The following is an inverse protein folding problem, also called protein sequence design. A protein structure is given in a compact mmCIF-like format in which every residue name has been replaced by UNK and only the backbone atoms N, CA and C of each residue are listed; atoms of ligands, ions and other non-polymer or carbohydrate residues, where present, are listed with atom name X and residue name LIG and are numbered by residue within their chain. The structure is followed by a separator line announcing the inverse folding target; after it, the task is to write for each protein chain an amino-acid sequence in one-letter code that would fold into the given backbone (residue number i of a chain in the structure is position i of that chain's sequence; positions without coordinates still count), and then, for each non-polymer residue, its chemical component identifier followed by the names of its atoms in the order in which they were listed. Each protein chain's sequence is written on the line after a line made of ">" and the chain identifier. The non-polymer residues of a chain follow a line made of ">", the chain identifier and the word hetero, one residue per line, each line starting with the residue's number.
data_IF_918739738577
#
_entry.id   IF_918739738577
#
_cell.length_a   1.000
_cell.length_b   1.000
_cell.length_c   1.000
_cell.angle_alpha   90.00
_cell.angle_beta   90.00
_cell.angle_gamma   90.00
#
_symmetry.space_group_name_H-M   'P 1'
#
loop_
_entity.id
_entity.type
_entity.pdbx_description
1 polymer ?
#
# COMPACT_ATOMS: atom_id res chain seq x y z
N UNK A 1 23.10 -25.60 -26.82
CA UNK A 1 22.39 -25.07 -25.92
C UNK A 1 22.76 -25.72 -24.75
N UNK A 2 24.04 -25.41 -23.90
CA UNK A 2 23.58 -25.85 -22.29
C UNK A 2 22.81 -25.81 -22.03
N UNK A 3 22.35 -27.04 -20.93
CA UNK A 3 21.46 -27.13 -19.95
C UNK A 3 21.53 -26.28 -19.20
N UNK A 4 20.54 -25.50 -18.53
CA UNK A 4 20.46 -25.11 -17.17
C UNK A 4 20.94 -25.73 -16.20
N UNK A 5 21.90 -25.03 -15.59
CA UNK A 5 22.97 -25.98 -14.72
C UNK A 5 22.30 -25.48 -13.06
N UNK A 6 20.73 -25.17 -12.99
CA UNK A 6 20.23 -24.91 -11.68
C UNK A 6 18.56 -25.24 -12.03
N UNK A 7 18.33 -25.48 -13.51
CA UNK A 7 16.61 -25.92 -13.05
C UNK A 7 16.33 -26.96 -13.92
N UNK A 8 15.86 -27.92 -13.80
CA UNK A 8 15.35 -28.82 -14.61
C UNK A 8 13.96 -28.64 -15.93
N UNK A 9 13.34 -27.62 -15.19
CA UNK A 9 11.74 -27.38 -15.78
C UNK A 9 11.92 -25.37 -16.00
N UNK A 10 11.16 -25.12 -16.55
CA UNK A 10 10.01 -23.70 -16.69
C UNK A 10 8.76 -23.97 -16.53
N UNK A 11 8.25 -23.07 -16.11
CA UNK A 11 6.73 -23.10 -15.79
C UNK A 11 6.28 -21.73 -15.86
N UNK A 12 5.21 -21.29 -15.98
CA UNK A 12 4.68 -20.25 -15.78
C UNK A 12 3.40 -20.13 -14.86
N UNK A 13 3.38 -19.16 -13.78
CA UNK A 13 3.09 -18.97 -12.85
C UNK A 13 2.28 -17.72 -12.40
N UNK A 14 0.80 -17.88 -12.62
CA UNK A 14 -0.39 -16.46 -12.50
C UNK A 14 -0.28 -15.70 -11.10
N UNK A 15 0.11 -14.94 -10.99
CA UNK A 15 0.36 -13.80 -9.73
C UNK A 15 -1.04 -14.50 -9.29
N UNK A 16 -0.34 -14.54 -7.82
CA UNK A 16 -1.49 -14.92 -6.87
C UNK A 16 -1.88 -16.55 -6.44
N UNK A 17 -1.63 -17.03 -7.55
CA UNK A 17 -1.37 -18.56 -7.60
C UNK A 17 -0.29 -19.46 -6.83
N UNK A 18 0.60 -18.91 -6.69
CA UNK A 18 2.21 -19.00 -5.60
C UNK A 18 1.66 -20.94 -4.88
N UNK A 19 0.57 -20.46 -4.15
CA UNK A 19 0.45 -21.42 -3.01
C UNK A 19 0.25 -22.95 -3.86
N UNK A 20 -0.38 -22.89 -5.55
CA UNK A 20 -0.48 -24.32 -6.16
C UNK A 20 0.67 -25.12 -6.26
N UNK A 21 1.79 -24.62 -6.10
CA UNK A 21 2.76 -24.63 -6.70
C UNK A 21 4.20 -25.27 -5.99
N UNK A 22 4.39 -26.48 -5.65
CA UNK A 22 5.46 -26.77 -4.52
C UNK A 22 6.51 -27.00 -5.19
N UNK A 23 8.14 -26.80 -4.59
CA UNK A 23 7.87 -26.14 -3.64
C UNK A 23 8.89 -24.73 -4.20
N UNK A 24 8.31 -24.13 -3.68
CA UNK A 24 9.04 -22.17 -3.94
C UNK A 24 9.82 -22.30 -3.09
N UNK A 25 10.74 -21.62 -3.26
CA UNK A 25 12.36 -21.63 -2.45
C UNK A 25 11.78 -20.59 -1.63
N UNK A 26 11.99 -20.01 -0.26
CA UNK A 26 11.48 -19.32 0.96
C UNK A 26 12.54 -17.89 0.21
N UNK A 27 13.21 -18.10 -0.20
CA UNK A 27 14.09 -16.67 -1.10
C UNK A 27 12.78 -15.79 -2.02
N UNK A 28 12.18 -16.85 -2.04
CA UNK A 28 10.74 -16.13 -4.15
C UNK A 28 9.96 -14.87 -3.09
N UNK A 29 9.82 -15.60 -1.78
CA UNK A 29 8.41 -15.32 -0.59
C UNK A 29 8.06 -13.53 -1.20
N UNK A 30 9.23 -13.05 -0.88
CA UNK A 30 8.99 -11.39 -0.77
C UNK A 30 9.10 -10.95 -2.32
N UNK A 31 9.15 -11.65 -3.31
CA UNK A 31 9.06 -11.21 -4.74
C UNK A 31 7.49 -11.63 -5.20
N UNK A 32 7.15 -12.85 -4.74
CA UNK A 32 5.95 -13.33 -5.05
C UNK A 32 4.74 -12.67 -4.41
N UNK A 33 5.03 -12.19 -3.58
CA UNK A 33 4.52 -11.11 -2.09
C UNK A 33 3.99 -9.46 -3.22
N UNK A 34 5.36 -9.48 -3.68
CA UNK A 34 5.74 -7.89 -4.08
C UNK A 34 4.27 -7.82 -5.28
N UNK A 35 4.59 -8.80 -6.22
CA UNK A 35 4.13 -9.09 -7.38
C UNK A 35 2.25 -9.22 -6.83
N UNK A 36 2.01 -9.76 -6.20
CA UNK A 36 0.30 -9.68 -5.71
C UNK A 36 0.09 -8.60 -4.87
N UNK A 37 0.73 -7.56 -4.85
CA UNK A 37 0.07 -6.09 -4.48
C UNK A 37 -0.42 -5.08 -5.23
N UNK A 38 -1.46 -4.96 -4.82
CA UNK A 38 -2.32 -4.04 -6.41
C UNK A 38 -1.52 -2.83 -6.66
N UNK A 39 -1.41 -2.02 -7.76
CA UNK A 39 -0.49 -1.07 -8.38
C UNK A 39 -1.40 -0.15 -8.20
N UNK A 40 -3.13 0.07 -7.22
CA UNK A 40 -3.52 1.34 -6.72
C UNK A 40 -4.06 1.02 -5.45
N UNK A 41 -4.01 2.39 -4.51
CA UNK A 41 -4.29 1.99 -2.96
C UNK A 41 -5.04 3.36 -2.91
N UNK A 42 -6.66 3.22 -2.60
CA UNK A 42 -7.14 3.54 -2.03
C UNK A 42 -7.29 4.14 -0.68
N UNK A 43 -7.23 5.60 -0.34
CA UNK A 43 -7.45 5.76 1.01
C UNK A 43 -7.85 6.49 1.08
N UNK A 44 -8.79 6.24 2.63
CA UNK A 44 -9.92 7.37 2.91
C UNK A 44 -9.83 8.46 3.51
N UNK A 45 -10.86 8.99 3.31
CA UNK A 45 -11.31 10.42 3.97
C UNK A 45 -12.33 11.25 4.31
N UNK A 46 -12.91 9.96 5.11
CA UNK A 46 -14.81 10.27 5.40
C UNK A 46 -14.07 11.59 6.15
N UNK A 47 -13.79 11.62 6.94
CA UNK A 47 -13.60 13.07 7.73
C UNK A 47 -13.79 14.41 6.82
N UNK A 48 -13.51 14.47 6.19
CA UNK A 48 -13.36 15.91 4.91
C UNK A 48 -14.61 15.13 4.03
N UNK A 49 -14.95 14.34 3.77
CA UNK A 49 -15.82 13.99 2.56
C UNK A 49 -17.08 13.69 3.20
N UNK A 50 -17.44 13.35 4.02
CA UNK A 50 -18.44 12.28 4.86
C UNK A 50 -18.78 11.23 4.68
N UNK A 51 -18.95 10.35 5.53
CA UNK A 51 -18.81 8.69 5.75
C UNK A 51 -19.87 8.29 4.83
N UNK A 52 -21.20 8.72 4.40
CA UNK A 52 -22.29 8.21 3.17
C UNK A 52 -21.38 7.90 1.93
N UNK A 53 -20.98 9.42 1.68
CA UNK A 53 -20.59 9.26 0.29
C UNK A 53 -19.12 8.69 -0.01
N UNK A 54 -18.35 8.58 1.10
CA UNK A 54 -17.14 7.81 0.87
C UNK A 54 -17.09 5.99 0.83
N UNK A 55 -18.65 5.56 1.51
CA UNK A 55 -18.91 4.56 1.53
C UNK A 55 -19.51 4.22 0.37
N UNK A 56 -20.23 4.90 -0.46
CA UNK A 56 -20.67 4.98 -2.12
C UNK A 56 -19.61 4.71 -2.84
N UNK A 57 -19.19 5.77 -2.76
CA UNK A 57 -16.97 5.84 -3.42
C UNK A 57 -16.56 4.54 -3.38
N UNK A 58 -16.66 4.55 -2.29
CA UNK A 58 -15.90 2.73 -2.52
C UNK A 58 -16.74 1.60 -3.05
N UNK A 59 -17.64 1.26 -2.36
CA UNK A 59 -18.40 0.37 -3.34
C UNK A 59 -18.48 0.07 -5.08
N UNK A 60 -18.42 1.71 -5.50
CA UNK A 60 -18.42 2.13 -6.80
C UNK A 60 -16.55 1.47 -7.34
N UNK A 61 -16.01 2.02 -6.70
CA UNK A 61 -14.50 1.96 -6.72
C UNK A 61 -14.18 0.32 -6.28
N UNK A 62 -14.58 -0.91 -5.90
CA UNK A 62 -14.65 -1.72 -5.82
C UNK A 62 -15.24 -2.69 -6.18
N UNK A 63 -16.62 -2.05 -7.16
CA UNK A 63 -16.94 -2.61 -8.17
C UNK A 63 -16.37 -2.63 -9.77
N UNK A 64 -15.31 -1.17 -9.83
CA UNK A 64 -14.29 -0.99 -10.94
C UNK A 64 -13.16 -1.43 -10.90
N UNK A 65 -13.06 -2.74 -9.86
CA UNK A 65 -11.77 -3.24 -9.62
C UNK A 65 -10.95 -3.01 -8.13
N UNK A 66 -11.19 -1.61 -7.92
CA UNK A 66 -9.95 -1.62 -6.71
C UNK A 66 -9.86 -2.47 -6.00
N UNK A 67 -8.89 -3.34 -5.43
CA UNK A 67 -8.38 -4.53 -4.43
C UNK A 67 -7.52 -3.61 -3.26
N UNK A 68 -7.11 -2.34 -3.09
CA UNK A 68 -6.36 -2.24 -1.87
C UNK A 68 -6.81 -0.86 -1.20
N UNK A 69 -7.16 -1.41 -0.40
CA UNK A 69 -7.89 0.50 0.65
C UNK A 69 -6.71 0.39 1.65
N UNK A 70 -6.51 1.78 2.17
CA UNK A 70 -6.26 2.45 3.31
C UNK A 70 -6.81 3.01 4.24
N UNK A 71 -7.94 2.31 5.37
CA UNK A 71 -8.22 2.68 6.83
C UNK A 71 -7.60 4.32 7.37
N UNK A 72 -7.87 5.83 7.37
CA UNK A 72 -6.94 6.84 7.26
C UNK A 72 -7.72 7.65 8.33
N UNK A 73 -8.43 7.62 8.44
CA UNK A 73 -9.76 8.27 9.20
C UNK A 73 -9.06 8.84 10.75
N UNK A 74 -8.35 9.63 11.36
CA UNK A 74 -7.30 9.59 12.65
C UNK A 74 -8.59 10.55 14.17
N UNK A 75 -8.92 11.89 13.72
CA UNK A 75 -9.49 12.63 13.86
C UNK A 75 -10.52 12.65 14.62
N UNK A 76 -11.27 11.21 14.08
CA UNK A 76 -12.68 10.51 14.73
C UNK A 76 -12.55 9.88 16.50
N UNK A 77 -13.63 10.04 17.45
CA UNK A 77 -13.84 9.09 18.47
C UNK A 77 -13.32 7.39 17.80
N UNK A 78 -12.71 6.76 19.25
CA UNK A 78 -12.26 5.14 18.57
C UNK A 78 -13.84 4.52 18.59
N UNK A 79 -14.63 4.66 18.71
CA UNK A 79 -16.03 3.93 18.52
C UNK A 79 -16.54 3.69 17.10
N UNK A 80 -16.36 5.13 16.71
CA UNK A 80 -16.55 6.08 15.23
C UNK A 80 -15.64 4.94 13.70
N UNK A 81 -13.98 5.65 14.62
CA UNK A 81 -13.02 4.64 13.78
C UNK A 81 -13.48 3.20 13.74
N UNK A 82 -13.74 2.93 14.50
CA UNK A 82 -13.87 0.94 14.79
C UNK A 82 -15.28 0.83 13.84
N UNK A 83 -15.87 1.43 14.12
CA UNK A 83 -17.46 1.10 12.92
C UNK A 83 -16.73 1.07 11.25
N UNK A 84 -16.14 2.19 11.50
CA UNK A 84 -16.06 2.86 10.03
C UNK A 84 -15.17 1.77 9.89
N UNK A 85 -13.92 1.75 9.89
CA UNK A 85 -12.97 0.38 9.51
C UNK A 85 -13.99 -1.07 9.20
N UNK A 86 -14.47 -1.41 10.51
CA UNK A 86 -15.53 -2.64 10.47
C UNK A 86 -16.44 -2.79 8.98
N UNK A 87 -16.99 -1.50 8.67
CA UNK A 87 -17.60 -0.86 7.21
C UNK A 87 -16.65 -1.39 6.40
N UNK A 88 -15.95 -0.68 5.90
CA UNK A 88 -14.76 -1.07 5.20
C UNK A 88 -14.07 -2.37 4.86
N UNK A 89 -13.76 -3.17 5.82
CA UNK A 89 -12.98 -4.34 5.70
C UNK A 89 -14.15 -5.36 5.18
N UNK A 90 -15.25 -5.12 5.69
CA UNK A 90 -16.59 -6.18 5.10
C UNK A 90 -16.76 -6.20 3.63
N UNK A 91 -16.88 -5.03 3.10
CA UNK A 91 -17.03 -4.33 2.03
C UNK A 91 -16.00 -4.19 0.96
N UNK A 92 -14.96 -4.44 1.57
CA UNK A 92 -13.75 -4.55 0.55
C UNK A 92 -13.37 -6.15 0.66
N UNK A 93 -13.40 -7.07 1.29
CA UNK A 93 -13.62 -8.61 1.32
C UNK A 93 -14.61 -9.16 1.15
N UNK A 94 -15.66 -9.27 0.71
CA UNK A 94 -16.84 -9.23 -0.14
C UNK A 94 -16.28 -8.94 -1.71
N UNK A 95 -15.25 -7.98 -1.71
CA UNK A 95 -14.82 -8.47 -3.35
C UNK A 95 -13.29 -8.31 -3.42
N UNK A 96 -12.67 -9.11 -2.47
CA UNK A 96 -11.81 -9.74 -2.59
C UNK A 96 -10.41 -8.55 -2.53
N UNK A 97 -10.70 -7.49 -2.02
CA UNK A 97 -9.33 -6.28 -2.04
C UNK A 97 -9.34 -6.24 -0.71
N UNK A 98 -7.91 -6.27 -0.67
CA UNK A 98 -7.18 -5.55 0.90
C UNK A 98 -7.47 -4.34 1.40
N UNK A 99 -7.18 -4.64 2.92
CA UNK A 99 -7.60 -3.29 3.64
C UNK A 99 -6.47 -3.16 4.86
N UNK A 100 -5.61 -2.36 4.96
CA UNK A 100 -4.87 -1.81 5.96
C UNK A 100 -5.34 -0.81 6.47
N UNK A 101 -4.87 -1.12 7.82
CA UNK A 101 -5.60 0.21 8.71
C UNK A 101 -4.29 1.11 9.17
N UNK A 102 -4.55 2.35 9.15
CA UNK A 102 -3.59 3.62 9.39
C UNK A 102 -3.55 3.69 11.02
N UNK A 103 -1.98 3.34 11.72
CA UNK A 103 -1.49 3.72 12.77
C UNK A 103 -2.40 2.75 13.53
N UNK A 104 -3.05 2.42 13.68
CA UNK A 104 -4.11 1.63 14.96
C UNK A 104 -4.12 0.04 14.48
N UNK A 105 -3.22 -0.62 15.43
CA UNK A 105 -2.61 -1.86 15.02
C UNK A 105 -4.01 -2.85 16.00
N UNK A 106 -4.85 -2.07 17.22
CA UNK A 106 -6.14 -2.85 17.89
C UNK A 106 -7.22 -2.37 16.88
N UNK A 107 -7.51 -1.47 15.99
CA UNK A 107 -8.66 -1.59 15.29
C UNK A 107 -8.27 -2.51 14.01
N UNK A 108 -7.20 -2.76 13.87
CA UNK A 108 -6.68 -3.53 12.50
C UNK A 108 -6.57 -5.21 12.80
N UNK A 109 -6.36 -5.27 14.04
CA UNK A 109 -7.10 -6.77 14.35
C UNK A 109 -8.62 -7.25 14.67
N UNK A 110 -8.84 -5.88 15.69
CA UNK A 110 -10.44 -5.96 15.49
C UNK A 110 -11.61 -6.26 14.90
N UNK A 111 -10.52 -5.35 13.41
CA UNK A 111 -11.45 -5.62 12.45
C UNK A 111 -11.70 -6.86 11.25
N UNK A 112 -10.17 -7.73 11.39
CA UNK A 112 -9.90 -8.40 10.89
C UNK A 112 -9.55 -7.78 9.35
N UNK A 113 -8.85 -6.36 9.60
CA UNK A 113 -7.93 -6.19 8.40
C UNK A 113 -6.92 -6.74 8.02
N UNK A 114 -6.24 -6.95 6.73
CA UNK A 114 -5.08 -7.68 5.94
C UNK A 114 -3.79 -7.03 7.08
N UNK A 115 -3.79 -6.07 7.29
CA UNK A 115 -3.04 -5.49 7.63
C UNK A 115 -2.54 -3.70 8.48
N UNK A 116 -1.28 -3.64 8.50
CA UNK A 116 -0.83 -2.20 9.38
C UNK A 116 -0.03 -1.17 8.53
N UNK A 117 -0.37 -0.29 8.42
CA UNK A 117 0.11 0.90 7.90
C UNK A 117 0.45 1.72 8.70
N UNK A 118 2.28 1.83 8.86
CA UNK A 118 2.92 2.69 9.83
C UNK A 118 2.83 4.40 9.27
N UNK A 119 2.49 5.11 10.07
CA UNK A 119 3.17 6.85 9.95
C UNK A 119 4.47 6.96 10.24
N UNK A 120 4.93 7.73 9.68
CA UNK A 120 6.48 7.86 9.54
C UNK A 120 7.00 7.76 10.65
N UNK A 121 6.09 8.85 12.01
CA UNK A 121 6.46 8.57 13.13
C UNK A 121 6.72 7.36 14.11
N UNK A 122 5.42 6.53 13.08
CA UNK A 122 5.37 5.18 13.94
C UNK A 122 6.62 4.44 13.60
N UNK A 123 7.30 4.65 12.17
CA UNK A 123 8.18 3.63 11.68
C UNK A 123 9.66 4.19 12.54
N UNK A 124 9.66 5.45 12.54
CA UNK A 124 10.75 5.78 13.57
C UNK A 124 10.84 5.07 14.75
N UNK A 125 10.05 4.72 15.24
CA UNK A 125 9.56 4.51 16.52
C UNK A 125 9.79 2.65 16.91
N UNK A 126 9.38 1.94 15.98
CA UNK A 126 9.37 1.00 15.35
C UNK A 126 10.60 -0.29 15.56
N UNK A 127 10.84 -0.75 16.44
CA UNK A 127 12.05 -1.85 16.81
C UNK A 127 12.02 -3.03 16.00
N UNK A 128 10.84 -3.90 15.54
CA UNK A 128 10.19 -4.88 14.68
C UNK A 128 9.35 -5.05 14.11
N UNK A 129 9.14 -5.41 13.05
CA UNK A 129 8.13 -5.65 12.16
C UNK A 129 6.72 -6.21 12.76
N UNK A 130 6.00 -5.53 12.89
CA UNK A 130 4.53 -5.49 13.21
C UNK A 130 3.81 -6.87 12.48
N UNK A 131 3.36 -7.87 13.19
CA UNK A 131 2.72 -8.94 12.89
C UNK A 131 1.42 -8.57 12.52
N UNK A 132 1.43 -8.52 11.13
CA UNK A 132 0.26 -8.61 10.37
C UNK A 132 0.89 -9.01 9.14
N UNK A 133 -0.13 -9.52 8.38
CA UNK A 133 0.01 -10.36 6.70
C UNK A 133 0.90 -9.24 5.86
N UNK A 134 -0.30 -7.81 6.10
CA UNK A 134 0.84 -6.72 5.12
C UNK A 134 0.96 -5.68 6.00
N UNK A 135 2.40 -5.11 6.08
CA UNK A 135 2.79 -4.19 6.75
C UNK A 135 3.35 -2.82 6.20
N UNK A 136 3.17 -1.69 5.70
CA UNK A 136 3.62 -0.94 4.52
C UNK A 136 3.86 0.72 5.70
N UNK A 137 4.94 1.30 5.31
CA UNK A 137 5.19 2.50 5.55
C UNK A 137 4.48 4.11 4.64
N UNK A 138 4.72 5.11 5.50
CA UNK A 138 4.93 6.33 5.35
C UNK A 138 6.09 6.78 5.25
N UNK A 139 6.91 7.07 3.93
CA UNK A 139 8.22 7.43 3.62
C UNK A 139 8.12 9.31 3.49
N UNK A 140 9.29 9.65 3.38
CA UNK A 140 9.44 11.18 2.66
C UNK A 140 10.87 11.23 2.41
N UNK A 141 11.75 10.07 3.00
CA UNK A 141 13.38 10.02 2.93
C UNK A 141 13.60 8.88 2.06
N UNK A 142 14.66 8.70 1.45
CA UNK A 142 15.60 7.50 1.07
C UNK A 142 15.69 6.53 2.43
N UNK A 143 16.28 7.39 3.58
CA UNK A 143 16.60 6.81 4.98
C UNK A 143 15.13 5.96 5.45
N UNK A 144 14.09 6.81 5.49
CA UNK A 144 12.53 6.20 5.67
C UNK A 144 12.64 5.19 4.94
N UNK A 145 12.89 5.01 3.80
CA UNK A 145 12.79 3.62 2.74
C UNK A 145 13.56 2.79 3.33
N UNK A 146 14.92 2.91 3.65
CA UNK A 146 15.75 1.86 3.91
C UNK A 146 15.27 1.21 4.72
N UNK A 147 15.29 2.08 6.19
CA UNK A 147 14.68 1.63 7.27
C UNK A 147 13.34 0.81 7.18
N UNK A 148 12.24 1.07 6.51
CA UNK A 148 11.53 -0.03 6.26
C UNK A 148 11.67 -1.60 5.37
N UNK A 149 12.33 -1.55 4.47
CA UNK A 149 12.90 -2.39 3.96
C UNK A 149 14.01 -3.32 5.47
N UNK A 150 14.92 -2.62 6.02
CA UNK A 150 15.72 -3.02 7.47
C UNK A 150 14.51 -3.55 8.24
N UNK A 151 13.32 -3.12 8.74
CA UNK A 151 12.27 -4.00 9.02
C UNK A 151 11.34 -5.19 8.35
N UNK A 152 11.90 -5.48 7.07
CA UNK A 152 10.97 -6.38 6.38
C UNK A 152 9.62 -6.38 6.23
N UNK A 153 9.39 -4.42 5.81
CA UNK A 153 8.04 -4.19 5.44
C UNK A 153 7.48 -4.52 4.14
N UNK A 154 6.23 -4.58 3.83
CA UNK A 154 5.70 -5.09 2.05
C UNK A 154 5.87 -4.07 1.67
N UNK A 155 5.64 -2.70 1.68
CA UNK A 155 5.59 -1.69 1.33
C UNK A 155 5.94 -0.27 1.53
N UNK A 156 6.31 1.33 0.90
CA UNK A 156 6.24 2.53 1.74
C UNK A 156 5.35 3.07 0.62
N UNK A 157 4.63 3.91 1.02
CA UNK A 157 4.40 5.12 0.10
C UNK A 157 5.04 6.51 0.69
N UNK A 158 5.57 7.02 -0.57
CA UNK A 158 6.49 8.24 -0.93
C UNK A 158 5.80 9.61 -1.27
N UNK A 159 5.94 10.57 -0.63
CA UNK A 159 5.08 11.52 -1.08
C UNK A 159 5.66 12.77 -0.07
N UNK A 160 4.91 13.87 -0.04
CA UNK A 160 4.05 14.05 -1.51
C UNK A 160 4.83 14.59 -3.19
N UNK A 161 4.32 13.57 -3.92
CA UNK A 161 4.91 13.76 -5.28
C UNK A 161 4.97 15.44 -5.91
N UNK A 162 3.70 15.53 -5.78
CA UNK A 162 3.22 16.58 -6.41
C UNK A 162 2.44 17.48 -5.23
N UNK A 163 2.12 18.75 -6.02
CA UNK A 163 1.27 19.65 -5.18
C UNK A 163 -0.16 19.16 -4.15
N UNK A 164 -0.55 19.32 -3.29
CA UNK A 164 -1.82 18.43 -2.87
C UNK A 164 -2.33 19.72 -2.01
N UNK A 165 -3.61 19.70 -1.86
CA UNK A 165 -4.81 20.59 -1.14
C UNK A 165 -4.51 20.04 -0.02
N UNK A 166 -3.90 18.66 0.26
CA UNK A 166 -3.96 18.54 2.06
C UNK A 166 -2.13 19.10 2.98
N UNK A 167 -1.41 19.67 1.79
CA UNK A 167 -0.41 20.23 2.37
C UNK A 167 -0.30 21.50 1.11
N UNK A 168 -1.11 22.36 1.34
CA UNK A 168 -0.91 23.65 -0.02
C UNK A 168 0.66 24.19 -0.62
N UNK A 169 1.45 24.45 0.53
CA UNK A 169 2.55 25.33 0.90
C UNK A 169 4.06 23.97 0.33
N UNK A 170 3.41 22.95 0.23
CA UNK A 170 4.48 21.64 -0.28
C UNK A 170 4.23 21.72 -1.63
N UNK A 171 5.61 22.04 -2.52
CA UNK A 171 5.42 21.85 -3.65
C UNK A 171 5.14 20.45 -4.00
N UNK A 172 5.43 19.45 -3.09
CA UNK A 172 6.55 17.96 -3.38
C UNK A 172 7.77 17.89 -4.11
N UNK A 173 8.01 16.56 -4.11
CA UNK A 173 9.89 16.29 -4.44
C UNK A 173 9.49 16.16 -6.06
N UNK A 174 8.59 16.19 -6.57
CA UNK A 174 8.64 16.12 -8.47
C UNK A 174 8.67 14.60 -8.22
N UNK A 175 8.43 14.17 -9.70
CA UNK A 175 8.99 12.73 -10.20
C UNK A 175 10.45 12.45 -10.17
N UNK A 176 11.39 13.41 -10.51
CA UNK A 176 13.09 13.17 -10.13
C UNK A 176 13.23 13.02 -8.92
N UNK A 177 12.50 13.83 -7.90
CA UNK A 177 12.60 13.79 -6.58
C UNK A 177 12.50 12.09 -6.07
N UNK A 178 11.65 11.76 -6.35
CA UNK A 178 10.64 10.25 -6.10
C UNK A 178 11.76 9.51 -6.80
N UNK A 179 12.03 9.34 -8.20
CA UNK A 179 12.94 8.35 -8.66
C UNK A 179 14.78 8.34 -8.07
N UNK A 180 14.79 9.64 -7.54
CA UNK A 180 15.92 9.79 -6.61
C UNK A 180 15.67 9.18 -5.18
N UNK A 181 14.89 9.41 -4.76
CA UNK A 181 14.73 8.79 -3.21
C UNK A 181 14.71 7.24 -3.07
N UNK A 182 13.81 6.43 -4.74
CA UNK A 182 13.47 5.13 -4.28
C UNK A 182 14.41 4.66 -5.48
N UNK A 183 15.43 5.05 -5.60
CA UNK A 183 16.62 4.40 -6.07
C UNK A 183 17.15 3.25 -6.04
N UNK A 184 17.29 2.19 -6.23
CA UNK A 184 18.47 1.00 -5.89
C UNK A 184 17.89 -0.13 -4.63
N UNK A 185 16.34 0.54 -4.30
CA UNK A 185 15.42 -0.08 -3.05
C UNK A 185 14.74 -1.23 -3.68
N UNK A 186 14.78 -1.99 -3.04
CA UNK A 186 13.46 -3.36 -3.28
C UNK A 186 12.48 -3.67 -3.21
N UNK A 187 12.29 -2.49 -1.92
CA UNK A 187 10.64 -2.29 -1.44
C UNK A 187 9.62 -1.47 -2.39
N UNK A 188 8.26 -2.55 -2.78
CA UNK A 188 7.44 -1.73 -3.36
C UNK A 188 7.06 -0.75 -2.75
N UNK A 189 7.12 0.36 -3.55
CA UNK A 189 6.81 1.92 -3.58
C UNK A 189 5.69 2.77 -4.01
N UNK A 190 4.26 2.73 -3.93
CA UNK A 190 4.14 3.50 -4.22
C UNK A 190 3.86 5.40 -4.19
N UNK A 191 3.68 5.59 -4.91
CA UNK A 191 3.42 7.50 -5.52
C UNK A 191 2.33 7.97 -4.60
N UNK A 192 2.61 9.32 -3.66
CA UNK A 192 1.64 9.52 -3.24
C UNK A 192 1.59 11.65 -3.31
N UNK A 193 0.19 11.99 -2.69
CA UNK A 193 0.56 12.97 -3.36
C UNK A 193 0.05 13.62 -4.80
N UNK A 194 -0.92 14.52 -4.91
CA UNK A 194 -1.34 15.32 -5.99
C UNK A 194 -1.69 13.78 -6.98
N UNK A 195 -1.87 12.72 -6.75
CA UNK A 195 -2.06 11.55 -7.73
C UNK A 195 -3.31 11.60 -8.22
N UNK A 196 -3.55 10.90 -9.92
CA UNK A 196 -4.90 10.92 -10.28
C UNK A 196 -4.71 9.82 -10.85
N UNK A 197 -5.42 8.56 -11.16
CA UNK A 197 -5.52 7.25 -12.12
C UNK A 197 -4.81 7.22 -13.25
N UNK A 198 -5.23 8.51 -14.26
CA UNK A 198 -4.24 8.96 -15.22
C UNK A 198 -2.75 8.11 -15.10
N UNK A 199 -2.15 8.84 -14.07
CA UNK A 199 -0.67 8.81 -13.51
C UNK A 199 0.24 7.60 -12.95
N UNK A 200 -0.94 6.74 -13.14
CA UNK A 200 0.02 5.25 -12.56
C UNK A 200 0.87 5.00 -13.87
N UNK A 201 0.61 4.78 -14.73
CA UNK A 201 2.06 4.87 -16.16
C UNK A 201 3.42 5.35 -16.10
N UNK A 202 2.82 6.90 -15.54
CA UNK A 202 3.50 7.83 -15.18
C UNK A 202 4.87 7.55 -14.10
N UNK A 203 4.55 6.96 -12.66
CA UNK A 203 4.53 6.73 -11.68
C UNK A 203 5.21 5.36 -11.92
N UNK A 204 4.98 4.29 -12.55
CA UNK A 204 6.00 3.24 -13.19
C UNK A 204 6.69 3.46 -14.04
N UNK A 205 6.95 4.38 -14.51
CA UNK A 205 8.06 4.62 -15.62
C UNK A 205 9.49 5.60 -14.54
N UNK A 206 8.30 6.14 -13.25
CA UNK A 206 9.36 6.84 -12.43
C UNK A 206 10.04 6.03 -11.50
N UNK A 207 9.68 4.29 -11.52
CA UNK A 207 10.07 3.51 -10.57
C UNK A 207 9.30 3.01 -9.63
N UNK A 208 8.05 4.03 -9.50
CA UNK A 208 6.82 3.35 -8.30
C UNK A 208 6.42 2.35 -8.77
N UNK A 209 5.83 1.05 -8.19
CA UNK A 209 5.34 -0.15 -7.71
C UNK A 209 3.86 0.21 -8.34
N UNK A 210 3.29 1.20 -7.83
CA UNK A 210 1.84 1.95 -7.86
C UNK A 210 1.78 3.36 -7.15
N UNK A 211 0.24 3.67 -7.16
CA UNK A 211 -0.10 5.29 -6.80
C UNK A 211 -0.86 5.02 -5.42
N UNK A 212 -1.01 5.77 -4.57
CA UNK A 212 -1.88 5.83 -3.86
C UNK A 212 -2.51 7.60 -3.60
N UNK A 213 -3.78 6.76 -3.43
CA UNK A 213 -5.28 8.25 -3.52
C UNK A 213 -6.10 8.47 -2.77
N UNK A 214 -5.85 9.69 -2.45
CA UNK A 214 -6.76 10.24 -0.81
C UNK A 214 -8.25 10.96 -1.66
N UNK A 215 -8.28 11.07 -3.59
CA UNK A 215 -9.25 11.24 -4.15
C UNK A 215 -9.35 11.14 -5.33
N UNK A 216 -10.45 10.45 -6.14
CA UNK A 216 -11.13 10.62 -7.17
C UNK A 216 -10.41 8.91 -7.31
N UNK A 217 -10.60 8.37 -5.92
CA UNK A 217 -10.34 6.64 -6.43
C UNK A 217 -11.65 6.04 -6.66
#
# INVERSE_FOLDING_TARGET
>A
ISAPLEHDAVDWLECGKSATVAPILPANDPILKALALPATMAITNAEAEGTERQLERLEEALAGGLRLVQVRDRGWPPAQRLWFAETVVRLAHERGALVVVNGDADIARRTGADGLHLPAAALAACRERPDFTWVGASCHTAAEIARAGELALDYALVGPVLPTPTHPDNPGIGWTGFAAATAGNMLPVFALGGMRRDMLATAQAHGAHGIALMRGW
#
